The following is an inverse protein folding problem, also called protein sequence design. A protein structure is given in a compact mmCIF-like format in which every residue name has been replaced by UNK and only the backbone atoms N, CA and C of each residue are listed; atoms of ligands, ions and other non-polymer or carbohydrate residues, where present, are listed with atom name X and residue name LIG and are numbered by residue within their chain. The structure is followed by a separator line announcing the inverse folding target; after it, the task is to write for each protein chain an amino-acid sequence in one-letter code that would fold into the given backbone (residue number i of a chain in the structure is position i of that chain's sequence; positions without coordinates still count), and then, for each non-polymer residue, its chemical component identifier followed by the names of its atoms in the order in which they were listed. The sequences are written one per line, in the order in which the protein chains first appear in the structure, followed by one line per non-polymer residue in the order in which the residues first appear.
data_IF_459825492765
#
_entry.id   IF_459825492765
#
_cell.length_a   1.000
_cell.length_b   1.000
_cell.length_c   1.000
_cell.angle_alpha   90.00
_cell.angle_beta   90.00
_cell.angle_gamma   90.00
#
_symmetry.space_group_name_H-M   'P 1'
#
loop_
_entity.id
_entity.type
_entity.pdbx_description
1 polymer ?
#
# COMPACT_ATOMS: atom_id res chain seq x y z
N UNK A 1 92.70 38.30 -17.82
CA UNK A 1 92.49 38.40 -20.07
C UNK A 1 91.71 37.47 -19.90
N UNK A 2 90.22 37.52 -20.21
CA UNK A 2 89.59 38.56 -21.30
C UNK A 2 88.43 39.24 -20.77
N UNK A 3 88.51 40.68 -21.18
CA UNK A 3 87.33 41.35 -20.85
C UNK A 3 86.50 41.49 -22.14
N UNK A 4 85.26 41.79 -22.23
CA UNK A 4 84.37 41.91 -23.65
C UNK A 4 83.00 41.92 -23.15
N UNK A 5 82.50 43.44 -22.06
CA UNK A 5 81.87 44.63 -22.98
C UNK A 5 80.25 44.08 -23.05
N UNK A 6 79.56 45.27 -22.34
CA UNK A 6 78.39 45.05 -22.26
C UNK A 6 77.73 45.40 -23.66
N UNK A 7 76.24 45.13 -23.80
CA UNK A 7 75.42 45.86 -24.67
C UNK A 7 73.70 45.92 -24.36
N UNK A 8 73.38 46.76 -23.36
CA UNK A 8 71.83 46.98 -23.21
C UNK A 8 71.14 46.44 -24.43
N UNK A 9 70.20 46.07 -24.30
CA UNK A 9 68.41 45.97 -24.95
C UNK A 9 67.17 45.72 -24.61
N UNK A 10 67.26 47.05 -23.62
CA UNK A 10 65.70 46.89 -23.12
C UNK A 10 64.33 46.02 -24.02
N UNK A 11 64.39 45.11 -23.87
CA UNK A 11 62.87 44.74 -24.15
C UNK A 11 61.78 44.46 -22.86
N UNK A 12 61.19 45.15 -22.61
CA UNK A 12 59.82 45.37 -21.67
C UNK A 12 59.04 44.43 -22.35
N UNK A 13 58.72 42.66 -21.24
CA UNK A 13 58.43 41.55 -21.67
C UNK A 13 57.57 41.47 -20.28
N UNK A 14 56.56 42.30 -20.04
CA UNK A 14 55.53 42.50 -18.98
C UNK A 14 54.80 40.58 -19.38
N UNK A 15 55.51 39.83 -18.68
CA UNK A 15 54.53 38.69 -18.44
C UNK A 15 53.81 38.44 -17.33
N UNK A 16 52.83 39.25 -17.53
CA UNK A 16 52.07 39.92 -16.38
C UNK A 16 51.88 38.10 -15.52
N UNK A 17 51.96 38.22 -14.08
CA UNK A 17 51.27 37.04 -13.51
C UNK A 17 50.02 36.66 -13.29
N UNK A 18 49.18 36.40 -14.57
CA UNK A 18 47.95 35.88 -14.06
C UNK A 18 48.23 34.65 -13.44
N UNK A 19 47.95 34.38 -12.64
CA UNK A 19 47.48 33.16 -12.12
C UNK A 19 46.08 33.40 -12.83
N UNK A 20 45.78 33.62 -13.49
CA UNK A 20 44.70 32.79 -13.62
C UNK A 20 44.34 31.41 -13.21
N UNK A 21 43.02 32.04 -11.91
CA UNK A 21 42.34 30.69 -11.63
C UNK A 21 41.40 30.39 -12.46
N UNK A 22 41.53 29.06 -13.20
CA UNK A 22 41.57 28.39 -14.30
C UNK A 22 40.27 27.86 -12.57
N UNK A 23 38.76 28.48 -12.67
CA UNK A 23 37.73 28.07 -12.47
C UNK A 23 37.59 27.12 -13.57
N UNK A 24 38.15 25.87 -14.02
CA UNK A 24 37.08 25.05 -14.79
C UNK A 24 35.90 25.15 -13.90
N UNK A 25 34.87 25.90 -14.65
CA UNK A 25 34.03 25.63 -14.53
C UNK A 25 33.65 23.75 -14.31
N UNK A 26 33.55 22.67 -13.71
CA UNK A 26 33.23 21.63 -13.74
C UNK A 26 32.16 21.75 -14.55
N UNK A 27 32.37 21.00 -15.92
CA UNK A 27 30.48 20.91 -16.54
C UNK A 27 30.12 19.83 -15.50
N UNK A 28 28.66 20.40 -15.27
CA UNK A 28 27.76 19.68 -14.57
C UNK A 28 27.27 18.64 -15.11
N UNK A 29 28.20 17.91 -15.40
CA UNK A 29 28.10 16.69 -15.96
C UNK A 29 26.80 15.95 -15.82
N UNK A 30 25.30 16.10 -16.06
CA UNK A 30 24.28 15.66 -15.65
C UNK A 30 24.82 14.20 -15.58
N UNK A 31 24.68 13.46 -13.79
CA UNK A 31 24.00 12.22 -13.77
C UNK A 31 22.78 11.91 -13.73
N UNK A 32 22.09 12.46 -14.59
CA UNK A 32 20.75 11.90 -14.36
C UNK A 32 20.36 10.36 -14.39
N UNK A 33 19.56 10.25 -13.38
CA UNK A 33 18.63 9.62 -13.71
C UNK A 33 19.16 7.88 -14.24
N UNK A 34 19.92 7.05 -14.49
CA UNK A 34 20.08 6.10 -15.04
C UNK A 34 19.48 4.50 -14.43
N UNK A 35 18.88 4.96 -13.16
CA UNK A 35 17.79 3.67 -12.83
C UNK A 35 16.47 3.85 -12.55
N UNK A 36 16.16 5.42 -12.82
CA UNK A 36 14.65 5.90 -12.71
C UNK A 36 14.06 5.90 -14.14
N UNK A 37 14.83 6.76 -15.17
CA UNK A 37 14.34 6.85 -16.35
C UNK A 37 13.90 6.06 -17.11
N UNK A 38 12.79 6.04 -17.78
CA UNK A 38 11.74 5.81 -18.51
C UNK A 38 11.25 4.47 -18.19
N UNK A 39 10.99 4.76 -16.45
CA UNK A 39 10.15 3.96 -15.95
C UNK A 39 8.78 4.14 -15.63
N UNK A 40 8.13 3.32 -15.38
CA UNK A 40 6.40 3.47 -15.32
C UNK A 40 6.30 2.62 -14.16
N UNK A 41 4.96 3.62 -13.14
CA UNK A 41 4.91 3.17 -11.83
C UNK A 41 3.64 3.13 -11.50
N UNK A 42 2.84 2.37 -10.39
CA UNK A 42 1.80 2.49 -10.10
C UNK A 42 1.79 2.91 -8.47
N UNK A 43 0.59 3.74 -8.22
CA UNK A 43 0.59 3.97 -6.74
C UNK A 43 0.13 3.27 -5.90
N UNK A 44 1.04 2.40 -4.50
CA UNK A 44 0.58 1.63 -3.85
C UNK A 44 -0.25 2.19 -2.93
N UNK A 45 0.20 2.94 -2.42
CA UNK A 45 0.06 3.68 -1.31
C UNK A 45 0.53 4.83 -0.39
N UNK A 46 0.08 5.86 0.53
CA UNK A 46 0.43 7.29 1.22
C UNK A 46 0.67 6.22 2.35
N UNK A 47 1.67 6.81 2.95
CA UNK A 47 2.79 6.36 4.42
C UNK A 47 2.24 7.60 5.60
N UNK A 48 1.19 7.75 5.84
CA UNK A 48 1.14 8.93 6.64
C UNK A 48 2.00 8.97 8.16
N UNK A 49 3.01 9.87 8.76
CA UNK A 49 3.60 10.22 10.50
C UNK A 49 2.66 10.13 11.26
N UNK A 50 1.34 10.95 10.82
CA UNK A 50 0.49 10.92 11.44
C UNK A 50 -0.40 9.89 12.21
N UNK A 51 -0.36 9.06 12.96
CA UNK A 51 -1.52 8.45 13.40
C UNK A 51 -3.19 8.57 13.25
N UNK A 52 -3.12 9.26 13.20
CA UNK A 52 -4.78 9.69 13.09
C UNK A 52 -4.87 9.40 11.04
N UNK A 53 -3.77 9.53 10.51
CA UNK A 53 -4.28 9.95 9.31
C UNK A 53 -4.03 8.01 8.39
N UNK A 54 -3.08 7.40 8.57
CA UNK A 54 -2.25 6.26 9.03
C UNK A 54 -1.99 6.12 7.55
N UNK A 55 -2.61 4.86 6.49
CA UNK A 55 -1.89 4.86 5.00
C UNK A 55 -3.38 4.93 4.69
N UNK A 56 -2.97 6.00 3.31
CA UNK A 56 -3.97 6.13 2.52
C UNK A 56 -3.76 5.51 1.27
N UNK A 57 -4.82 4.56 0.34
CA UNK A 57 -4.78 4.14 -0.94
C UNK A 57 -5.64 4.28 -1.69
N UNK A 58 -5.51 4.27 -3.07
CA UNK A 58 -6.11 4.50 -4.01
C UNK A 58 -7.25 3.15 -3.99
N UNK A 59 -8.41 3.63 -4.48
CA UNK A 59 -9.97 2.69 -4.47
C UNK A 59 -9.76 2.08 -5.85
N UNK A 60 -8.93 2.75 -7.43
CA UNK A 60 -8.79 2.61 -8.39
C UNK A 60 -7.15 2.64 -8.89
N UNK A 61 -6.33 1.87 -7.93
CA UNK A 61 -4.87 1.75 -8.36
C UNK A 61 -4.55 1.73 -10.07
N UNK A 62 -5.28 1.50 -10.78
CA UNK A 62 -4.77 1.61 -11.92
C UNK A 62 -4.97 2.80 -12.79
N UNK A 63 -5.87 3.87 -12.04
CA UNK A 63 -6.20 4.94 -12.32
C UNK A 63 -4.83 5.63 -11.25
N UNK A 64 -3.91 5.25 -10.80
CA UNK A 64 -2.75 6.28 -10.02
C UNK A 64 -1.19 5.86 -10.68
N UNK A 65 -0.88 6.25 -11.87
CA UNK A 65 0.24 5.96 -12.77
C UNK A 65 1.06 7.10 -12.47
N UNK A 66 2.45 6.46 -12.76
CA UNK A 66 3.28 7.70 -13.02
C UNK A 66 4.27 7.33 -14.34
N UNK A 67 4.88 8.29 -14.75
CA UNK A 67 5.94 7.79 -16.04
C UNK A 67 7.05 8.60 -15.57
N UNK A 68 8.31 8.26 -15.58
CA UNK A 68 9.59 9.11 -15.06
C UNK A 68 10.13 8.98 -16.87
N UNK A 69 10.30 10.20 -17.61
CA UNK A 69 10.90 10.06 -18.86
C UNK A 69 11.81 10.31 -18.75
N UNK A 70 13.13 10.05 -19.44
CA UNK A 70 14.62 10.03 -19.62
C UNK A 70 15.07 11.81 -19.82
N UNK A 71 13.90 12.49 -20.84
CA UNK A 71 14.15 13.92 -21.24
C UNK A 71 13.69 14.86 -19.79
N UNK A 72 13.98 14.06 -18.16
CA UNK A 72 12.98 14.90 -17.23
C UNK A 72 11.89 15.40 -16.82
N UNK A 73 11.07 14.63 -18.09
CA UNK A 73 9.71 14.89 -17.75
C UNK A 73 8.45 14.09 -16.84
N UNK A 74 7.90 14.42 -16.27
CA UNK A 74 7.39 13.46 -15.80
C UNK A 74 5.69 13.44 -15.77
N UNK A 75 5.15 12.32 -16.20
CA UNK A 75 3.36 12.34 -16.66
C UNK A 75 2.79 11.31 -15.48
N UNK A 76 1.53 12.23 -14.92
CA UNK A 76 0.87 11.55 -14.01
C UNK A 76 -0.36 11.38 -14.16
N UNK A 77 -1.07 9.85 -14.33
CA UNK A 77 -2.47 10.07 -14.07
C UNK A 77 -2.61 10.06 -12.19
N UNK A 78 -3.43 10.96 -11.99
CA UNK A 78 -3.91 10.50 -10.56
C UNK A 78 -5.38 10.29 -10.52
N UNK A 79 -6.15 9.37 -10.54
CA UNK A 79 -7.54 9.07 -10.31
C UNK A 79 -8.26 9.46 -11.96
N UNK A 80 -8.97 10.44 -11.32
CA UNK A 80 -9.60 11.03 -12.26
C UNK A 80 -8.71 12.36 -13.36
N UNK A 81 -7.92 13.05 -12.16
CA UNK A 81 -7.30 13.66 -12.99
C UNK A 81 -5.17 13.40 -13.60
N UNK A 82 -5.12 14.20 -14.42
CA UNK A 82 -3.85 14.28 -15.11
C UNK A 82 -3.28 15.51 -14.31
N UNK A 83 -2.07 14.94 -14.43
CA UNK A 83 -0.42 15.68 -14.06
C UNK A 83 0.75 15.53 -14.64
N UNK A 84 1.44 17.15 -14.79
CA UNK A 84 2.70 16.86 -15.57
C UNK A 84 3.63 18.00 -15.45
N UNK A 85 4.84 17.64 -15.12
CA UNK A 85 5.93 18.45 -15.08
C UNK A 85 7.44 18.01 -14.86
N UNK A 86 7.97 18.62 -14.53
CA UNK A 86 9.30 17.74 -14.43
C UNK A 86 9.64 16.94 -12.62
N UNK A 87 11.10 16.34 -13.02
CA UNK A 87 11.56 15.33 -12.06
C UNK A 87 13.04 15.14 -12.47
N UNK A 88 13.68 15.09 -11.18
CA UNK A 88 15.10 15.07 -10.71
C UNK A 88 15.33 14.14 -9.97
N UNK A 89 16.54 13.16 -9.90
CA UNK A 89 17.39 12.62 -8.73
C UNK A 89 18.67 12.33 -9.08
N UNK A 90 19.28 12.20 -7.95
CA UNK A 90 20.49 12.47 -7.42
C UNK A 90 20.76 11.18 -6.77
N UNK A 91 21.18 10.15 -7.25
CA UNK A 91 21.83 8.75 -6.65
C UNK A 91 22.37 8.91 -5.45
N UNK A 92 22.61 8.56 -4.58
CA UNK A 92 23.71 7.62 -3.49
C UNK A 92 24.28 7.31 -4.02
N UNK A 93 25.29 6.26 -2.98
CA UNK A 93 26.06 5.78 -3.17
C UNK A 93 26.34 4.38 -4.09
N UNK A 94 25.10 3.39 -3.12
CA UNK A 94 24.28 1.95 -4.24
C UNK A 94 23.69 2.14 -4.81
N UNK A 95 22.84 3.75 -5.66
CA UNK A 95 22.12 3.79 -6.42
C UNK A 95 20.66 3.37 -6.43
N UNK A 96 20.55 2.60 -4.76
CA UNK A 96 19.48 2.32 -4.94
C UNK A 96 18.03 3.45 -3.58
N UNK A 97 19.13 4.34 -3.18
CA UNK A 97 18.64 5.46 -3.00
C UNK A 97 19.54 6.82 -2.97
N UNK A 98 18.64 8.08 -2.82
CA UNK A 98 19.01 9.51 -2.90
C UNK A 98 17.81 9.90 -3.38
N UNK A 99 18.60 11.52 -3.62
CA UNK A 99 17.43 12.40 -3.81
C UNK A 99 16.95 12.77 -5.00
N UNK A 100 15.23 13.14 -4.97
CA UNK A 100 14.62 12.93 -5.40
C UNK A 100 13.54 14.82 -5.68
N UNK A 101 13.36 15.26 -6.62
CA UNK A 101 12.00 16.46 -6.61
C UNK A 101 11.41 16.41 -7.68
N UNK A 102 10.29 16.76 -7.87
CA UNK A 102 9.54 17.48 -8.46
C UNK A 102 9.60 18.72 -8.92
N UNK A 103 9.64 19.02 -9.90
CA UNK A 103 9.31 20.41 -10.44
C UNK A 103 7.94 20.77 -10.21
N UNK A 104 7.20 22.16 -10.41
CA UNK A 104 5.94 22.52 -10.52
C UNK A 104 4.99 21.45 -11.34
N UNK A 105 4.08 20.64 -10.70
CA UNK A 105 3.21 20.20 -11.57
C UNK A 105 1.84 20.71 -12.00
N UNK A 106 1.63 20.82 -13.17
CA UNK A 106 0.33 21.85 -13.67
C UNK A 106 -0.67 20.05 -13.77
N UNK A 107 -1.63 20.31 -13.19
CA UNK A 107 -2.69 19.45 -13.14
C UNK A 107 -4.25 19.85 -13.65
N UNK A 108 -4.79 18.58 -13.68
CA UNK A 108 -6.57 18.92 -13.69
C UNK A 108 -7.11 19.23 -12.52
N UNK A 109 -8.05 19.58 -12.48
CA UNK A 109 -9.04 20.01 -11.03
C UNK A 109 -10.32 19.33 -11.32
N UNK A 110 -10.42 17.63 -11.89
CA UNK A 110 -11.88 17.68 -11.64
C UNK A 110 -11.60 17.06 -10.05
N UNK A 111 -13.22 16.92 -9.64
CA UNK A 111 -13.23 16.41 -8.46
C UNK A 111 -12.84 15.05 -8.66
N UNK A 112 -12.15 13.93 -7.71
CA UNK A 112 -12.59 12.77 -8.22
C UNK A 112 -12.79 12.08 -6.76
N UNK A 113 -13.50 10.99 -6.62
CA UNK A 113 -14.36 10.28 -5.64
C UNK A 113 -13.00 10.17 -4.42
N UNK A 114 -13.62 10.43 -3.00
CA UNK A 114 -12.69 9.80 -1.89
C UNK A 114 -11.60 8.81 -2.07
N UNK A 115 -10.57 8.53 -1.53
CA UNK A 115 -10.33 9.35 -0.63
C UNK A 115 -9.29 10.64 -1.38
N UNK A 116 -9.36 11.16 -2.43
CA UNK A 116 -9.15 12.23 -3.10
C UNK A 116 -7.30 12.07 -2.96
N UNK A 117 -7.13 11.18 -3.17
CA UNK A 117 -5.19 11.12 -3.50
C UNK A 117 -4.65 11.98 -4.17
N UNK A 118 -5.55 12.34 -5.07
CA UNK A 118 -5.39 12.99 -6.37
C UNK A 118 -4.80 14.21 -6.28
N UNK A 119 -5.30 15.22 -5.18
CA UNK A 119 -4.97 16.80 -4.69
C UNK A 119 -4.22 16.14 -3.65
N UNK A 120 -4.55 15.35 -2.40
CA UNK A 120 -3.23 15.05 -1.56
C UNK A 120 -1.79 14.99 -2.85
N UNK A 121 -1.68 14.25 -3.45
CA UNK A 121 -0.22 13.68 -4.09
C UNK A 121 -0.14 15.05 -4.73
N UNK A 122 -0.56 16.06 -5.75
CA UNK A 122 -0.68 16.87 -6.27
C UNK A 122 -0.44 18.03 -5.32
N UNK A 123 -0.53 18.19 -4.26
CA UNK A 123 -0.30 19.54 -3.00
C UNK A 123 1.45 19.00 -2.36
N UNK A 124 1.56 17.43 -2.32
CA UNK A 124 2.71 16.85 -1.51
C UNK A 124 3.38 16.61 -2.10
N UNK A 125 3.71 16.85 -3.80
CA UNK A 125 4.54 16.66 -5.17
C UNK A 125 5.91 17.29 -4.91
N UNK A 126 5.58 18.57 -4.67
CA UNK A 126 6.45 19.81 -4.30
C UNK A 126 7.19 19.89 -3.02
N UNK A 127 6.79 18.69 -1.85
CA UNK A 127 7.44 18.22 -0.73
C UNK A 127 8.33 17.23 -0.64
N UNK A 128 8.31 16.32 -1.70
CA UNK A 128 9.43 14.73 -2.01
C UNK A 128 10.67 15.14 -2.07
N UNK A 129 11.65 14.84 -1.19
CA UNK A 129 12.65 15.07 -1.63
C UNK A 129 13.60 13.95 -1.61
N UNK A 130 13.56 12.47 -1.30
CA UNK A 130 14.13 11.87 -1.52
C UNK A 130 13.53 10.06 -1.70
N UNK A 131 14.45 9.13 -2.57
CA UNK A 131 13.73 8.01 -2.64
C UNK A 131 14.69 7.16 -2.31
N UNK A 132 13.96 5.85 -2.15
CA UNK A 132 14.40 4.58 -1.88
C UNK A 132 13.65 3.70 -3.01
N UNK A 133 14.74 2.54 -3.80
CA UNK A 133 14.30 1.23 -4.41
C UNK A 133 14.13 0.63 -3.65
N UNK A 134 13.33 -0.57 -3.03
CA UNK A 134 13.13 -1.85 -1.60
C UNK A 134 12.36 -2.56 -2.07
N UNK A 135 12.63 -3.69 -2.25
CA UNK A 135 11.36 -4.65 -2.84
C UNK A 135 11.19 -4.31 -4.21
N UNK A 136 11.74 -4.38 -4.98
CA UNK A 136 11.61 -3.66 -6.43
C UNK A 136 10.76 -2.03 -6.54
N UNK A 137 10.14 -1.68 -4.99
CA UNK A 137 9.61 -0.50 -5.35
C UNK A 137 9.99 0.78 -5.32
N UNK A 138 9.33 1.94 -5.47
CA UNK A 138 10.20 3.38 -5.13
C UNK A 138 8.98 4.21 -4.28
N UNK A 139 9.98 4.13 -2.97
CA UNK A 139 9.39 5.07 -2.13
C UNK A 139 9.69 6.48 -1.97
N UNK A 140 8.97 7.75 -2.39
CA UNK A 140 9.44 8.95 -2.35
C UNK A 140 8.52 9.31 -1.35
N UNK A 141 9.75 9.79 -0.10
CA UNK A 141 9.72 10.40 1.38
C UNK A 141 9.70 11.78 0.61
N UNK A 142 8.91 12.13 2.06
CA UNK A 142 8.16 14.30 1.70
C UNK A 142 9.52 14.69 2.81
N UNK A 143 9.58 15.73 2.57
CA UNK A 143 10.34 16.51 4.14
C UNK A 143 9.14 16.41 5.15
N UNK A 144 9.86 16.98 6.66
CA UNK A 144 9.81 17.06 7.43
C UNK A 144 8.54 16.04 8.25
N UNK A 145 9.08 14.87 7.82
CA UNK A 145 8.20 13.32 8.22
C UNK A 145 6.58 13.53 7.63
N UNK A 146 6.89 14.38 6.51
CA UNK A 146 5.38 14.18 5.59
C UNK A 146 4.52 13.35 5.43
N UNK A 147 5.28 11.72 5.48
CA UNK A 147 5.10 10.59 4.74
C UNK A 147 5.74 10.10 3.42
N UNK A 148 5.21 9.25 3.17
CA UNK A 148 5.72 8.63 2.27
C UNK A 148 5.07 7.73 0.99
N UNK A 149 5.48 8.55 -0.09
CA UNK A 149 4.12 7.38 -0.99
C UNK A 149 4.87 6.11 -1.88
N UNK A 150 4.76 5.16 -1.66
CA UNK A 150 5.12 4.10 -1.97
C UNK A 150 4.16 3.45 -3.49
N UNK A 151 5.29 3.10 -4.39
CA UNK A 151 4.79 3.17 -5.88
C UNK A 151 5.44 2.00 -6.44
N UNK A 152 4.56 1.03 -7.37
CA UNK A 152 4.92 -0.26 -7.82
C UNK A 152 5.69 -0.11 -9.05
N UNK A 153 6.47 -0.70 -9.92
CA UNK A 153 6.48 -0.87 -11.08
C UNK A 153 5.05 -1.25 -12.05
N UNK A 154 4.78 -0.34 -12.61
CA UNK A 154 3.49 -0.94 -13.43
C UNK A 154 4.32 -2.05 -14.57
N UNK A 155 3.76 -3.40 -14.20
CA UNK A 155 3.98 -4.19 -15.33
C UNK A 155 2.71 -4.49 -16.45
N UNK A 156 3.36 -4.03 -17.36
CA UNK A 156 3.08 -3.79 -19.04
C UNK A 156 1.67 -4.97 -18.65
N UNK A 157 0.83 -4.64 -19.25
CA UNK A 157 -0.01 -6.13 -19.22
C UNK A 157 0.71 -6.35 -21.47
N UNK A 158 1.02 -8.09 -20.69
CA UNK A 158 1.74 -9.11 -21.56
C UNK A 158 0.72 -8.99 -22.97
N UNK A 159 0.77 -8.11 -23.84
CA UNK A 159 -0.24 -8.68 -25.35
C UNK A 159 -0.40 -10.24 -24.98
N UNK A 160 -1.49 -10.45 -24.65
CA UNK A 160 -2.17 -12.15 -24.83
C UNK A 160 -2.07 -11.88 -26.39
N UNK A 161 -1.27 -12.52 -26.94
CA UNK A 161 -1.71 -13.32 -28.26
C UNK A 161 -2.32 -14.56 -27.95
N UNK A 162 -3.94 -14.41 -28.57
CA UNK A 162 -4.82 -15.22 -28.08
C UNK A 162 -4.38 -16.38 -29.26
N UNK A 163 -4.17 -17.25 -28.29
CA UNK A 163 -3.56 -19.13 -28.56
C UNK A 163 -4.49 -19.96 -28.11
N UNK A 164 -5.35 -20.78 -28.14
CA UNK A 164 -6.31 -21.36 -27.46
C UNK A 164 -5.44 -22.49 -27.13
N UNK A 165 -5.34 -23.01 -26.04
CA UNK A 165 -5.18 -25.00 -25.90
C UNK A 165 -6.55 -25.67 -25.17
N UNK A 166 -7.71 -25.80 -25.68
CA UNK A 166 -8.62 -27.24 -25.64
C UNK A 166 -8.37 -27.63 -24.29
N UNK A 167 -9.36 -27.57 -23.02
CA UNK A 167 -9.88 -28.98 -22.46
C UNK A 167 -8.94 -29.90 -22.09
N UNK A 168 -8.56 -30.24 -20.50
CA UNK A 168 -8.30 -31.25 -20.36
C UNK A 168 -8.67 -31.09 -18.73
N UNK A 169 -10.35 -31.61 -18.25
CA UNK A 169 -10.66 -31.63 -17.25
C UNK A 169 -9.90 -32.96 -16.17
N UNK A 170 -9.85 -32.90 -15.48
CA UNK A 170 -10.07 -34.10 -14.17
C UNK A 170 -10.15 -33.18 -12.82
N UNK A 171 -11.13 -33.40 -11.93
CA UNK A 171 -12.02 -33.30 -10.69
C UNK A 171 -11.01 -33.03 -9.73
N UNK A 172 -11.04 -31.96 -8.90
CA UNK A 172 -10.48 -32.22 -7.54
C UNK A 172 -11.98 -30.80 -6.93
N UNK A 173 -12.55 -31.12 -5.83
CA UNK A 173 -13.13 -30.32 -4.86
C UNK A 173 -13.57 -29.01 -5.12
N UNK A 174 -14.72 -28.64 -5.06
CA UNK A 174 -15.29 -27.66 -5.09
C UNK A 174 -16.14 -27.23 -3.82
N UNK A 175 -15.39 -26.97 -2.89
CA UNK A 175 -16.06 -26.33 -1.80
C UNK A 175 -16.16 -25.03 -2.20
N UNK A 176 -17.66 -24.66 -2.09
CA UNK A 176 -18.22 -23.39 -2.88
C UNK A 176 -17.62 -21.98 -1.51
N UNK A 177 -16.31 -21.61 -1.58
CA UNK A 177 -16.08 -20.23 -0.63
C UNK A 177 -17.26 -19.26 -0.75
N UNK A 178 -18.06 -19.13 0.65
CA UNK A 178 -19.34 -18.18 0.41
C UNK A 178 -18.78 -16.59 0.17
N UNK A 179 -18.40 -16.23 -0.45
CA UNK A 179 -18.47 -14.70 -0.60
C UNK A 179 -19.82 -14.38 0.23
N UNK A 180 -19.19 -12.82 0.97
CA UNK A 180 -19.61 -12.35 2.44
C UNK A 180 -20.97 -11.82 1.81
N UNK A 181 -21.98 -12.09 2.96
CA UNK A 181 -23.43 -11.97 2.86
C UNK A 181 -23.19 -10.02 2.28
N UNK A 182 -23.78 -10.04 1.38
CA UNK A 182 -24.02 -8.12 1.12
C UNK A 182 -25.59 -7.76 1.26
N UNK A 183 -26.36 -8.12 2.23
CA UNK A 183 -27.29 -7.28 2.65
C UNK A 183 -26.95 -6.85 4.32
N UNK A 184 -27.27 -5.99 4.62
CA UNK A 184 -27.10 -5.52 5.95
C UNK A 184 -28.37 -5.68 7.01
N UNK A 185 -27.22 -6.05 8.01
CA UNK A 185 -28.01 -6.38 9.69
C UNK A 185 -27.91 -5.51 10.47
N UNK A 186 -28.69 -5.04 11.26
CA UNK A 186 -28.59 -3.52 12.46
C UNK A 186 -28.06 -4.46 13.39
N UNK A 187 -28.07 -5.21 13.87
CA UNK A 187 -28.02 -5.85 14.83
C UNK A 187 -26.18 -6.21 14.59
N UNK A 188 -25.50 -6.63 13.71
CA UNK A 188 -24.27 -6.54 13.13
C UNK A 188 -23.71 -5.46 13.59
N UNK A 189 -24.27 -4.45 12.69
CA UNK A 189 -24.14 -2.70 12.69
C UNK A 189 -23.71 -2.15 13.83
N UNK A 190 -24.70 -2.44 15.12
CA UNK A 190 -25.24 -2.21 16.49
C UNK A 190 -23.48 -2.50 17.08
N UNK A 191 -23.37 -3.87 17.09
CA UNK A 191 -22.27 -5.10 17.29
C UNK A 191 -20.82 -4.54 17.06
N UNK A 192 -21.03 -4.12 16.17
CA UNK A 192 -19.28 -3.22 14.88
C UNK A 192 -19.30 -2.34 15.86
N UNK A 193 -20.13 -0.85 15.71
CA UNK A 193 -20.11 0.56 16.20
C UNK A 193 -19.64 0.07 17.89
N UNK A 194 -20.36 -0.30 18.63
CA UNK A 194 -20.12 -1.08 20.04
C UNK A 194 -18.66 -1.12 20.22
N UNK A 195 -18.26 -1.83 19.22
CA UNK A 195 -16.99 -2.61 19.68
C UNK A 195 -15.87 -1.93 19.06
N UNK A 196 -16.45 -0.93 17.97
CA UNK A 196 -15.39 0.60 17.40
C UNK A 196 -15.90 2.28 17.81
N UNK A 197 -16.10 2.53 19.24
CA UNK A 197 -16.85 3.73 19.07
C UNK A 197 -15.89 5.19 19.00
N UNK A 198 -14.67 4.98 18.63
CA UNK A 198 -14.04 6.25 17.65
C UNK A 198 -14.05 6.27 16.27
N UNK A 199 -14.72 5.44 15.56
CA UNK A 199 -15.05 4.94 14.29
C UNK A 199 -16.16 6.49 14.24
N UNK A 200 -17.12 5.58 14.92
CA UNK A 200 -18.32 7.15 14.80
C UNK A 200 -18.03 8.18 15.03
N UNK A 201 -16.95 8.80 16.28
CA UNK A 201 -16.38 9.99 16.52
C UNK A 201 -15.80 10.77 15.13
N UNK A 202 -14.84 9.67 15.00
CA UNK A 202 -14.17 10.09 13.87
C UNK A 202 -14.66 10.78 12.58
N UNK A 203 -15.75 10.28 11.99
CA UNK A 203 -16.28 10.13 11.34
C UNK A 203 -17.45 11.04 11.11
N UNK A 204 -17.76 11.67 12.19
CA UNK A 204 -18.58 12.71 12.64
C UNK A 204 -17.74 14.19 12.65
N UNK A 205 -16.44 13.86 12.86
CA UNK A 205 -15.83 15.27 13.24
C UNK A 205 -14.68 15.59 12.37
N UNK A 206 -14.08 14.66 11.48
CA UNK A 206 -13.28 14.77 10.37
C UNK A 206 -13.88 14.72 9.20
N UNK A 207 -14.63 14.10 8.90
CA UNK A 207 -15.40 13.69 7.67
C UNK A 207 -14.80 12.68 6.30
N UNK A 208 -15.00 11.38 6.06
CA UNK A 208 -14.03 10.74 4.63
C UNK A 208 -14.05 9.65 5.04
N UNK A 209 -13.77 9.13 6.41
CA UNK A 209 -14.01 8.12 6.54
C UNK A 209 -14.66 6.80 6.27
N UNK A 210 -15.19 6.31 5.27
CA UNK A 210 -16.13 5.25 4.91
C UNK A 210 -15.46 3.90 5.24
N UNK A 211 -16.33 3.23 6.61
CA UNK A 211 -16.20 1.91 6.46
C UNK A 211 -17.26 1.02 5.78
N UNK A 212 -16.90 -0.06 5.62
CA UNK A 212 -17.97 -1.24 4.97
C UNK A 212 -17.47 -2.36 5.66
N UNK A 213 -18.71 -3.21 5.54
CA UNK A 213 -18.50 -4.53 6.25
C UNK A 213 -18.92 -5.95 5.45
N UNK A 214 -18.63 -6.94 5.32
CA UNK A 214 -19.06 -8.27 4.66
C UNK A 214 -19.38 -9.52 6.19
N UNK A 215 -20.01 -10.46 6.08
CA UNK A 215 -20.50 -11.16 7.13
C UNK A 215 -20.56 -12.17 6.33
N UNK A 216 -20.21 -13.57 6.89
CA UNK A 216 -20.56 -14.73 6.76
C UNK A 216 -21.30 -15.60 8.38
N UNK A 217 -21.89 -16.33 8.11
CA UNK A 217 -22.59 -17.63 8.98
C UNK A 217 -22.01 -18.54 9.00
N UNK A 218 -21.18 -19.23 10.00
CA UNK A 218 -20.76 -20.82 9.89
C UNK A 218 -20.36 -21.22 11.67
N UNK A 219 -21.45 -22.28 11.97
CA UNK A 219 -21.24 -23.20 12.83
C UNK A 219 -19.74 -23.88 13.27
N UNK A 220 -19.25 -22.68 14.13
CA UNK A 220 -17.66 -23.28 14.74
C UNK A 220 -17.68 -24.22 16.00
N UNK A 221 -19.21 -24.38 16.39
CA UNK A 221 -18.62 -25.39 17.56
C UNK A 221 -19.54 -26.52 17.85
N UNK A 222 -20.59 -26.14 16.23
CA UNK A 222 -21.18 -27.52 16.14
C UNK A 222 -22.93 -27.94 16.94
N UNK A 223 -22.73 -26.60 17.77
CA UNK A 223 -24.34 -26.68 18.25
C UNK A 223 -25.46 -26.29 17.58
N UNK A 224 -25.60 -26.10 16.38
CA UNK A 224 -26.71 -25.70 15.13
C UNK A 224 -27.19 -24.32 15.11
N UNK A 225 -26.36 -23.55 15.75
CA UNK A 225 -26.57 -22.25 15.92
C UNK A 225 -25.06 -21.14 15.43
N UNK A 226 -25.56 -20.51 13.99
CA UNK A 226 -24.34 -20.36 13.61
C UNK A 226 -23.59 -18.91 14.34
N UNK A 227 -22.28 -18.44 13.97
CA UNK A 227 -21.50 -18.08 14.76
C UNK A 227 -21.52 -16.67 13.34
N UNK A 228 -21.64 -15.79 13.30
CA UNK A 228 -20.92 -14.47 12.42
C UNK A 228 -19.86 -14.26 12.46
N UNK A 229 -19.14 -14.46 11.65
CA UNK A 229 -17.66 -13.76 10.84
C UNK A 229 -18.09 -12.25 10.31
N UNK A 230 -17.28 -11.27 11.06
CA UNK A 230 -17.44 -10.13 10.13
C UNK A 230 -15.91 -9.67 10.01
N UNK A 231 -15.85 -9.37 8.64
CA UNK A 231 -14.71 -8.67 7.88
C UNK A 231 -14.84 -7.17 7.92
N UNK A 232 -14.48 -6.32 8.55
CA UNK A 232 -14.67 -4.96 8.35
C UNK A 232 -13.41 -4.34 7.77
N UNK A 233 -13.73 -3.34 6.41
CA UNK A 233 -14.06 -3.01 5.18
C UNK A 233 -13.08 -1.54 5.42
N UNK A 234 -12.07 -0.91 4.74
CA UNK A 234 -12.06 0.74 4.85
C UNK A 234 -10.68 0.92 6.05
N UNK A 235 -9.95 2.34 5.11
CA UNK A 235 -8.87 2.10 5.90
C UNK A 235 -8.98 2.53 7.73
N UNK A 236 -9.99 2.97 8.38
CA UNK A 236 -10.08 2.97 9.64
C UNK A 236 -9.86 1.31 10.31
N UNK A 237 -10.38 0.31 9.34
CA UNK A 237 -10.38 -0.97 10.27
C UNK A 237 -9.43 -1.89 9.79
N UNK A 238 -8.37 -1.44 8.79
CA UNK A 238 -7.44 -2.26 7.21
C UNK A 238 -6.31 -1.33 7.31
N UNK A 239 -5.28 -2.18 7.58
CA UNK A 239 -3.74 -1.79 7.37
C UNK A 239 -3.16 -2.87 6.09
N UNK A 240 -1.80 -3.09 6.18
CA UNK A 240 -0.98 -3.49 4.88
C UNK A 240 -1.24 -4.77 5.66
N UNK A 241 -1.02 -5.36 6.73
CA UNK A 241 -1.32 -6.73 7.16
C UNK A 241 -2.55 -7.71 6.92
N UNK A 242 -3.24 -6.60 6.66
CA UNK A 242 -4.87 -6.96 6.70
C UNK A 242 -6.02 -6.38 7.09
N UNK A 243 -7.05 -6.69 7.20
CA UNK A 243 -8.37 -6.22 7.77
C UNK A 243 -8.48 -6.82 9.52
N UNK A 244 -9.41 -5.82 9.78
CA UNK A 244 -9.69 -6.29 11.33
C UNK A 244 -11.01 -7.12 11.18
N UNK A 245 -10.84 -8.49 11.51
CA UNK A 245 -12.59 -8.84 11.79
C UNK A 245 -13.04 -9.34 13.55
N UNK A 246 -14.21 -9.52 13.26
CA UNK A 246 -14.77 -9.69 14.71
C UNK A 246 -15.12 -11.25 14.23
N UNK A 247 -15.46 -11.78 15.59
CA UNK A 247 -16.12 -13.22 15.53
C UNK A 247 -17.71 -12.50 16.76
N UNK A 248 -19.02 -13.24 16.55
CA UNK A 248 -19.93 -12.74 16.82
C UNK A 248 -20.43 -14.17 17.09
N UNK A 249 -21.29 -14.17 18.44
CA UNK A 249 -22.14 -15.17 18.78
C UNK A 249 -23.66 -14.39 19.30
N UNK A 250 -24.93 -15.14 18.48
CA UNK A 250 -25.95 -14.66 18.37
C UNK A 250 -26.29 -14.71 20.07
N UNK A 251 -27.03 -13.72 20.14
CA UNK A 251 -27.77 -13.79 21.81
C UNK A 251 -28.92 -12.88 21.72
N UNK A 252 -29.78 -13.45 23.23
CA UNK A 252 -31.33 -12.67 23.79
C UNK A 252 -31.49 -11.36 22.43
N UNK A 253 -30.70 -10.48 23.08
CA UNK A 253 -30.42 -8.98 22.13
C UNK A 253 -29.14 -8.93 21.26
N UNK A 254 -29.41 -9.75 20.67
CA UNK A 254 -28.30 -9.15 18.94
C UNK A 254 -27.40 -10.16 19.23
N UNK A 255 -26.08 -9.42 19.25
CA UNK A 255 -24.59 -10.44 19.40
C UNK A 255 -24.00 -9.90 20.40
N UNK A 256 -23.40 -11.24 20.81
CA UNK A 256 -22.00 -10.94 21.91
C UNK A 256 -20.54 -11.40 21.28
N UNK A 257 -19.78 -10.25 21.25
CA UNK A 257 -18.45 -10.51 20.59
C UNK A 257 -17.77 -11.69 21.20
N UNK A 258 -17.24 -12.09 20.70
CA UNK A 258 -16.47 -13.51 21.18
C UNK A 258 -15.11 -13.07 21.01
N UNK A 259 -14.47 -12.73 19.50
CA UNK A 259 -13.18 -12.15 19.21
C UNK A 259 -12.67 -11.13 18.47
N UNK A 260 -11.78 -10.47 18.53
CA UNK A 260 -11.42 -9.24 17.67
C UNK A 260 -10.07 -10.11 17.31
N UNK A 261 -10.25 -9.90 15.86
CA UNK A 261 -8.94 -10.79 15.26
C UNK A 261 -8.07 -9.20 14.93
N UNK A 262 -7.28 -8.84 15.40
CA UNK A 262 -5.99 -7.92 14.23
C UNK A 262 -5.65 -8.55 13.51
N UNK A 263 -5.80 -7.74 12.34
CA UNK A 263 -4.81 -8.11 11.30
C UNK A 263 -5.12 -9.45 10.40
N UNK A 264 -6.16 -9.50 9.54
CA UNK A 264 -7.01 -10.79 9.02
C UNK A 264 -6.94 -10.72 7.32
N UNK A 265 -5.80 -11.05 6.82
CA UNK A 265 -6.06 -11.04 4.94
C UNK A 265 -6.69 -12.95 4.96
N UNK A 266 -7.96 -12.49 3.99
CA UNK A 266 -8.18 -13.66 3.14
C UNK A 266 -7.72 -14.58 2.46
N UNK A 267 -8.02 -15.70 2.31
CA UNK A 267 -9.06 -16.06 2.61
C UNK A 267 -8.87 -16.49 4.59
N UNK A 268 -10.21 -16.79 5.37
CA UNK A 268 -10.17 -17.50 7.01
C UNK A 268 -10.51 -18.55 6.26
N UNK A 269 -10.24 -19.53 7.18
CA UNK A 269 -10.52 -21.17 6.96
C UNK A 269 -10.84 -21.54 8.45
N UNK A 270 -11.53 -22.58 8.72
CA UNK A 270 -11.69 -23.32 9.66
C UNK A 270 -11.54 -24.29 9.85
N UNK A 271 -10.30 -24.92 10.62
CA UNK A 271 -9.65 -25.61 10.58
C UNK A 271 -10.72 -26.91 11.02
N UNK A 272 -10.08 -28.65 10.55
CA UNK A 272 -10.81 -29.58 11.31
C UNK A 272 -10.64 -30.41 12.97
N UNK A 273 -9.62 -29.27 12.91
CA UNK A 273 -9.44 -29.51 14.64
C UNK A 273 -10.04 -28.30 16.07
N UNK A 274 -10.37 -28.70 16.58
CA UNK A 274 -11.28 -28.17 17.46
C UNK A 274 -10.45 -28.21 18.83
N UNK A 275 -10.37 -26.86 19.96
CA UNK A 275 -10.53 -26.42 20.74
C UNK A 275 -11.24 -26.04 21.60
N UNK A 276 -11.70 -27.15 23.50
CA UNK A 276 -12.50 -26.45 23.56
C UNK A 276 -14.46 -26.28 23.10
N UNK A 277 -14.05 -27.10 21.96
CA UNK A 277 -15.37 -27.78 21.81
C UNK A 277 -15.94 -26.73 20.42
N UNK A 278 -14.86 -26.04 19.85
CA UNK A 278 -14.86 -25.25 18.91
C UNK A 278 -13.95 -25.13 17.77
N UNK A 279 -14.28 -25.15 16.54
CA UNK A 279 -13.18 -25.22 15.37
C UNK A 279 -12.10 -24.06 15.19
N UNK A 280 -10.93 -24.33 15.33
CA UNK A 280 -9.38 -23.94 15.48
C UNK A 280 -9.61 -22.70 14.02
N UNK A 281 -9.76 -21.62 14.51
CA UNK A 281 -9.77 -20.26 13.08
C UNK A 281 -8.15 -19.59 12.62
N UNK A 282 -8.02 -20.35 11.52
CA UNK A 282 -6.97 -19.98 10.61
C UNK A 282 -7.14 -18.74 9.71
N UNK A 283 -6.08 -18.01 10.28
CA UNK A 283 -6.25 -16.69 9.10
C UNK A 283 -4.68 -16.54 8.91
N UNK A 284 -5.15 -15.98 7.35
CA UNK A 284 -3.41 -15.62 6.99
C UNK A 284 -2.97 -13.94 7.22
N UNK A 285 -2.04 -14.10 7.65
CA UNK A 285 -1.10 -12.76 8.09
C UNK A 285 -0.06 -12.51 6.83
N UNK A 286 -0.01 -11.70 6.05
CA UNK A 286 1.25 -11.11 5.52
C UNK A 286 1.74 -9.53 5.56
N UNK A 287 2.77 -9.10 4.93
CA UNK A 287 2.86 -7.82 5.40
C UNK A 287 4.57 -7.61 5.32
N UNK A 288 4.51 -5.92 5.31
CA UNK A 288 6.34 -5.87 5.71
C UNK A 288 7.44 -6.23 5.03
N UNK A 289 7.19 -7.03 3.68
CA UNK A 289 8.18 -8.16 3.24
C UNK A 289 8.32 -9.79 3.62
N UNK A 290 7.06 -9.85 4.81
CA UNK A 290 7.54 -11.00 5.29
C UNK A 290 6.50 -12.37 4.53
N UNK A 291 6.64 -13.44 4.19
CA UNK A 291 6.15 -14.52 3.44
C UNK A 291 4.85 -14.41 4.16
N UNK A 292 4.06 -14.58 3.56
CA UNK A 292 3.13 -14.84 4.13
C UNK A 292 2.77 -16.19 5.20
N UNK A 293 1.79 -16.07 6.28
CA UNK A 293 1.84 -17.28 7.12
C UNK A 293 0.58 -17.73 7.53
N UNK A 294 0.02 -18.81 7.58
CA UNK A 294 -1.10 -19.47 8.45
C UNK A 294 -1.06 -19.04 9.94
N UNK A 295 -1.67 -18.60 10.41
CA UNK A 295 -1.87 -18.32 11.94
C UNK A 295 -3.03 -19.10 12.79
N UNK A 296 -2.76 -20.20 13.11
CA UNK A 296 -3.93 -21.02 13.62
C UNK A 296 -4.26 -20.56 15.41
N UNK A 297 -5.40 -19.76 15.13
CA UNK A 297 -6.25 -19.50 16.52
C UNK A 297 -7.16 -20.73 17.37
N UNK A 298 -6.58 -20.58 18.50
CA UNK A 298 -7.08 -21.72 19.55
C UNK A 298 -8.40 -21.34 20.64
N UNK A 299 -9.40 -21.84 20.29
CA UNK A 299 -10.47 -21.27 21.17
C UNK A 299 -10.24 -22.16 22.74
N UNK A 300 -10.24 -20.99 23.99
CA UNK A 300 -9.72 -21.21 25.59
C UNK A 300 -11.41 -21.63 26.31
N UNK A 301 -12.37 -21.64 25.63
CA UNK A 301 -13.69 -21.76 26.28
C UNK A 301 -14.45 -20.71 26.03
N UNK A 302 -13.78 -19.08 25.72
CA UNK A 302 -14.03 -17.98 26.28
C UNK A 302 -13.98 -16.74 25.25
N UNK A 303 -12.67 -17.22 24.43
CA UNK A 303 -12.17 -16.68 23.52
C UNK A 303 -10.80 -17.06 22.40
N UNK A 304 -10.59 -16.42 21.46
CA UNK A 304 -9.82 -17.06 20.72
C UNK A 304 -8.27 -16.62 20.58
N UNK A 305 -7.00 -17.49 20.97
CA UNK A 305 -6.01 -17.14 20.95
C UNK A 305 -4.52 -17.56 20.20
N UNK A 306 -3.97 -16.89 19.11
CA UNK A 306 -2.68 -17.00 18.77
C UNK A 306 -2.13 -18.27 19.37
N UNK A 307 -1.45 -19.49 18.83
CA UNK A 307 -0.40 -20.48 19.00
C UNK A 307 0.32 -20.67 18.43
N UNK A 308 0.37 -20.73 17.07
CA UNK A 308 0.58 -21.61 16.02
C UNK A 308 0.72 -20.43 14.69
N UNK A 309 2.21 -20.12 14.07
CA UNK A 309 2.36 -19.80 12.53
C UNK A 309 2.70 -20.74 11.83
N UNK A 310 2.45 -21.28 10.55
CA UNK A 310 2.84 -21.87 9.69
C UNK A 310 3.09 -21.31 8.09
N UNK A 311 4.03 -21.25 7.96
CA UNK A 311 4.09 -21.09 6.32
C UNK A 311 2.96 -21.23 5.60
N UNK A 312 2.96 -20.07 4.69
CA UNK A 312 1.52 -20.39 4.00
C UNK A 312 2.10 -21.26 3.07
N UNK A 313 1.48 -22.41 2.62
CA UNK A 313 1.20 -23.25 1.60
C UNK A 313 0.18 -23.32 0.59
N UNK A 314 0.11 -24.04 -0.26
CA UNK A 314 -1.18 -23.98 -1.47
C UNK A 314 -2.02 -25.08 -0.87
N UNK A 315 -1.56 -25.82 -0.11
CA UNK A 315 -2.48 -27.29 0.87
C UNK A 315 -2.98 -25.70 1.74
N UNK A 316 -4.52 -25.84 1.67
CA UNK A 316 -5.42 -25.41 2.98
C UNK A 316 -5.35 -26.33 3.79
N UNK A 317 -5.08 -25.39 5.29
CA UNK A 317 -5.24 -26.07 6.40
C UNK A 317 -6.55 -26.70 7.12
N UNK A 318 -7.96 -26.80 6.30
CA UNK A 318 -9.25 -26.52 6.55
C UNK A 318 -10.11 -26.09 5.47
N UNK A 319 -10.97 -25.89 5.95
CA UNK A 319 -12.25 -24.86 4.68
C UNK A 319 -12.36 -23.49 4.81
N UNK A 320 -12.28 -23.34 3.56
CA UNK A 320 -12.64 -21.69 3.75
C UNK A 320 -14.03 -21.61 3.79
N UNK A 321 -14.11 -20.59 5.01
CA UNK A 321 -15.43 -20.30 5.37
C UNK A 321 -15.53 -18.85 5.29
N UNK A 322 -14.39 -17.61 4.74
CA UNK A 322 -14.69 -16.64 4.11
C UNK A 322 -13.73 -16.19 3.35
N UNK A 323 -14.26 -16.33 2.25
CA UNK A 323 -13.31 -16.16 0.73
C UNK A 323 -12.55 -14.92 0.40
N UNK A 324 -12.03 -14.85 -0.55
CA UNK A 324 -10.59 -14.07 -0.59
C UNK A 324 -10.76 -13.12 -1.76
N UNK A 325 -12.22 -13.00 -2.44
CA UNK A 325 -12.52 -12.32 -3.36
C UNK A 325 -13.47 -10.83 -2.77
N UNK A 326 -13.07 -10.61 -1.74
CA UNK A 326 -14.08 -9.67 -1.06
C UNK A 326 -13.01 -7.95 -1.16
N UNK A 327 -13.73 -7.21 -1.99
CA UNK A 327 -13.03 -5.65 -2.33
C UNK A 327 -14.40 -4.90 -1.87
N UNK A 328 -13.89 -3.64 -1.60
CA UNK A 328 -14.55 -2.61 -0.63
C UNK A 328 -15.49 -2.05 -0.94
N UNK A 329 -15.93 -2.18 -2.39
CA UNK A 329 -17.01 -2.04 -2.84
C UNK A 329 -18.36 -3.12 -2.55
N UNK A 330 -17.92 -4.50 -2.67
CA UNK A 330 -18.51 -5.46 -2.67
C UNK A 330 -19.44 -5.57 -0.52
N UNK A 331 -18.42 -4.18 -0.13
CA UNK A 331 -18.93 -4.76 1.76
C UNK A 331 -20.03 -3.68 1.74
N UNK A 332 -21.03 -4.38 2.89
CA UNK A 332 -22.07 -3.11 3.49
C UNK A 332 -21.82 -2.18 3.71
N UNK A 333 -22.06 -0.75 3.35
CA UNK A 333 -21.86 0.46 4.10
C UNK A 333 -22.09 0.29 5.67
N UNK A 334 -21.15 0.70 6.33
CA UNK A 334 -20.81 0.88 7.72
C UNK A 334 -21.88 2.42 8.15
N UNK A 335 -22.95 2.70 8.17
CA UNK A 335 -23.35 4.13 8.77
C UNK A 335 -22.66 4.50 10.52
N UNK A 336 -21.58 5.46 10.33
CA UNK A 336 -21.74 6.06 11.57
C UNK A 336 -22.79 6.64 12.03
N UNK A 337 -23.48 5.66 13.36
CA UNK A 337 -24.35 6.22 14.15
C UNK A 337 -23.81 7.10 15.29
#
# INVERSE_FOLDING_TARGET
MVKFKVALLFSLWLCACSLASNKEEIPVSNSLSASLADTQWQLVEFQSMSNLIGTLRPSEPEKFTMVLNNDGTATLQLGCNQAQGTWSAVPGADGSSGQFSFGPLASTRAMCPPPRLDERFASDAKFVRGYLLKDGNLNLSLMADGGIYVWQPLKHPVTQQVENPKAAETSAVTTAATTGVTRGDAKIEAAILRTSPEYSKITKEIGGMKARYAYIKFDLNGDGTEEVLVYLLGSYFCGTGGCNMLLLEPAAEGYKVINKFAITQLPVIASPVESAGWKDIIRVEAGGGAPATFVRHKFTGQHYIERERMPKTDQLPGEIIFADSLSFSDGITLEPR
#
